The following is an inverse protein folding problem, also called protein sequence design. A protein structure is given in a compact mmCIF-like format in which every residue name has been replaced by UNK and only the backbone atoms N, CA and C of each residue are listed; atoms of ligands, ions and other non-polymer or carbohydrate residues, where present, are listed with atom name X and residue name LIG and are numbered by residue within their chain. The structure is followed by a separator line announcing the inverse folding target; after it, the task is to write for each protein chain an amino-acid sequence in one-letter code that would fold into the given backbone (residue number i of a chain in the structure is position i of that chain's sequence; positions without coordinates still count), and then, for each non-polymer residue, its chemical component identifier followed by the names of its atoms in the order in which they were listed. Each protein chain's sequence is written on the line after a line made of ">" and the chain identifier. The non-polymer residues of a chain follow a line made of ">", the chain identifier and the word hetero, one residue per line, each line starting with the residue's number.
data_IF_796154117033
#
_entry.id   IF_796154117033
#
_cell.length_a   1.000
_cell.length_b   1.000
_cell.length_c   1.000
_cell.angle_alpha   90.00
_cell.angle_beta   90.00
_cell.angle_gamma   90.00
#
_symmetry.space_group_name_H-M   'P 1'
#
loop_
_entity.id
_entity.type
_entity.pdbx_description
1 polymer ?
#
# COMPACT_ATOMS: atom_id res chain seq x y z
N UNK A 1 9.36 18.97 26.67
CA UNK A 1 8.62 17.74 25.95
C UNK A 1 8.74 16.43 25.96
N UNK A 2 8.29 15.97 27.33
CA UNK A 2 8.26 13.93 27.09
C UNK A 2 7.78 13.57 25.75
N UNK A 3 8.33 12.81 25.44
CA UNK A 3 8.19 12.05 24.09
C UNK A 3 7.16 10.43 24.75
N UNK A 4 5.76 10.85 25.09
CA UNK A 4 5.30 9.56 25.06
C UNK A 4 5.39 8.94 24.14
N UNK A 5 6.34 7.40 23.85
CA UNK A 5 6.23 6.62 23.15
C UNK A 5 5.00 5.98 23.23
N UNK A 6 4.31 5.62 22.25
CA UNK A 6 3.03 4.86 22.69
C UNK A 6 3.97 3.25 22.31
N UNK A 7 3.65 2.30 22.73
CA UNK A 7 4.42 0.69 22.46
C UNK A 7 2.77 0.85 22.31
N UNK A 8 3.20 0.05 20.85
CA UNK A 8 1.81 -0.50 19.68
C UNK A 8 1.93 -1.94 19.81
N UNK A 9 1.63 -3.00 20.28
CA UNK A 9 1.71 -4.66 20.39
C UNK A 9 1.64 -4.40 18.52
N UNK A 10 2.76 -5.01 17.92
CA UNK A 10 2.88 -5.63 16.62
C UNK A 10 1.49 -6.54 16.21
N UNK A 11 1.25 -7.80 17.05
CA UNK A 11 0.29 -8.28 17.26
C UNK A 11 -1.35 -8.11 16.72
N UNK A 12 -1.37 -6.73 16.61
CA UNK A 12 -2.94 -5.89 16.21
C UNK A 12 -2.77 -5.48 14.80
N UNK A 13 -2.02 -5.74 14.23
CA UNK A 13 -1.90 -5.51 12.87
C UNK A 13 -1.03 -6.61 11.78
N UNK A 14 -1.69 -6.42 10.52
CA UNK A 14 -1.11 -7.52 9.30
C UNK A 14 0.24 -7.15 9.53
N UNK A 15 0.97 -7.90 9.05
CA UNK A 15 2.74 -8.14 8.39
C UNK A 15 2.79 -8.57 7.09
N UNK A 16 3.94 -8.24 6.34
CA UNK A 16 4.11 -7.89 4.91
C UNK A 16 4.67 -9.75 4.97
N UNK A 17 4.32 -10.41 3.96
CA UNK A 17 5.31 -11.75 4.10
C UNK A 17 6.62 -11.84 4.21
N UNK A 18 7.17 -10.74 3.58
CA UNK A 18 8.44 -10.45 3.72
C UNK A 18 8.80 -9.72 5.17
N UNK A 19 8.16 -10.19 6.18
CA UNK A 19 8.57 -8.77 7.36
C UNK A 19 9.63 -9.14 7.82
N UNK A 20 9.75 -10.93 7.77
CA UNK A 20 11.05 -11.23 8.65
C UNK A 20 12.45 -10.74 7.97
N UNK A 21 12.37 -10.98 6.40
CA UNK A 21 13.50 -10.18 5.66
C UNK A 21 13.92 -9.25 5.80
N UNK A 22 13.31 -8.06 6.74
CA UNK A 22 13.80 -6.90 7.29
C UNK A 22 13.58 -6.66 8.90
N UNK A 23 13.04 -7.03 9.44
CA UNK A 23 12.63 -7.11 10.52
C UNK A 23 13.90 -7.23 11.58
N UNK A 24 14.34 -6.26 12.20
CA UNK A 24 15.30 -6.02 13.33
C UNK A 24 14.80 -4.85 14.32
N UNK A 25 16.06 -5.37 15.54
CA UNK A 25 15.63 -3.81 16.91
C UNK A 25 15.70 -2.38 16.26
N UNK A 26 16.44 -2.22 15.18
CA UNK A 26 16.55 -0.92 14.71
C UNK A 26 15.52 -0.37 13.52
N UNK A 27 14.32 -1.23 13.20
CA UNK A 27 13.63 -0.97 12.16
C UNK A 27 12.52 0.12 12.93
N UNK A 28 12.03 1.05 12.46
CA UNK A 28 10.98 1.65 13.14
C UNK A 28 9.95 1.37 12.20
N UNK A 29 8.26 1.12 12.68
CA UNK A 29 7.57 0.83 12.30
C UNK A 29 6.16 1.50 12.37
N UNK A 30 5.74 2.51 11.23
CA UNK A 30 4.35 2.90 10.76
C UNK A 30 3.10 1.65 11.02
N UNK A 31 1.94 2.63 10.91
CA UNK A 31 0.90 1.87 10.58
C UNK A 31 -0.11 2.25 9.28
N UNK A 32 0.20 1.81 8.19
CA UNK A 32 -1.00 1.94 6.93
C UNK A 32 -1.56 1.10 6.71
N UNK A 33 -3.05 0.91 6.38
CA UNK A 33 -3.94 0.29 5.87
C UNK A 33 -4.30 -0.91 6.84
N UNK A 34 -4.20 -0.86 7.89
CA UNK A 34 -4.14 -1.58 9.26
C UNK A 34 -2.52 -2.77 8.92
N UNK A 35 -1.45 -2.55 8.53
CA UNK A 35 -0.34 -3.28 8.24
C UNK A 35 0.78 -2.63 9.19
N UNK A 36 1.02 -3.31 9.27
CA UNK A 36 3.09 -2.87 9.84
C UNK A 36 4.20 -2.15 8.89
N UNK A 37 4.14 -1.04 8.33
CA UNK A 37 4.86 -0.32 7.60
C UNK A 37 6.30 0.06 7.81
N UNK A 38 7.51 -0.46 7.06
CA UNK A 38 8.86 0.11 8.12
C UNK A 38 8.96 1.51 7.14
N UNK A 39 8.86 2.05 8.19
CA UNK A 39 9.46 3.79 8.06
C UNK A 39 10.66 4.34 8.13
N UNK A 40 11.68 3.24 8.52
CA UNK A 40 12.98 3.02 8.64
C UNK A 40 13.78 1.86 8.85
N UNK A 41 14.84 1.13 8.35
CA UNK A 41 14.74 0.45 8.48
C UNK A 41 16.78 0.38 9.39
N UNK A 42 16.81 1.96 9.86
CA UNK A 42 17.83 1.85 10.88
C UNK A 42 19.20 2.22 10.05
N UNK A 43 19.02 1.74 8.40
CA UNK A 43 20.09 2.28 7.98
C UNK A 43 20.78 3.49 6.99
N UNK A 44 21.54 3.82 6.51
CA UNK A 44 21.72 5.31 5.98
C UNK A 44 20.65 5.72 4.45
N UNK A 45 19.82 6.54 4.91
CA UNK A 45 18.98 6.76 3.57
C UNK A 45 19.83 7.09 2.62
N UNK A 46 20.60 7.67 2.95
CA UNK A 46 21.23 8.45 1.40
C UNK A 46 22.26 7.31 0.43
N UNK A 47 22.59 6.26 1.47
CA UNK A 47 23.31 5.39 0.16
C UNK A 47 22.36 4.78 -0.12
N UNK A 48 20.92 3.71 0.65
CA UNK A 48 19.95 3.63 0.15
C UNK A 48 19.21 4.01 -1.20
N UNK A 49 19.53 5.41 -0.94
CA UNK A 49 18.60 6.71 -2.08
C UNK A 49 19.65 6.13 -3.43
N UNK A 50 21.43 6.32 -3.04
CA UNK A 50 22.19 6.10 -3.97
C UNK A 50 22.12 4.72 -4.48
N UNK A 51 21.69 3.57 -3.60
CA UNK A 51 21.76 2.42 -5.03
C UNK A 51 20.52 2.29 -5.43
N UNK A 52 19.19 2.77 -4.82
CA UNK A 52 18.26 3.03 -5.26
C UNK A 52 18.19 3.91 -7.14
N UNK A 53 19.01 4.72 -7.19
CA UNK A 53 19.34 5.52 -8.51
C UNK A 53 20.22 4.68 -9.30
N UNK A 54 20.93 3.93 -8.91
CA UNK A 54 22.44 3.10 -9.52
C UNK A 54 21.43 1.94 -10.13
N UNK A 55 21.00 0.88 -9.24
CA UNK A 55 20.37 -0.73 -9.32
C UNK A 55 18.80 -0.62 -9.06
N UNK A 56 18.43 -1.58 -9.21
CA UNK A 56 17.44 -1.96 -8.66
C UNK A 56 16.92 -2.42 -7.26
N UNK A 57 15.66 -1.76 -6.58
CA UNK A 57 15.21 -2.16 -5.35
C UNK A 57 13.93 -2.98 -4.91
N UNK A 58 13.70 -3.63 -4.24
CA UNK A 58 12.62 -4.43 -4.09
C UNK A 58 11.78 -3.46 -3.15
N UNK A 59 10.62 -2.62 -3.74
CA UNK A 59 9.86 -1.59 -2.15
C UNK A 59 8.57 -2.69 -1.65
N UNK A 60 8.32 -3.62 -0.59
CA UNK A 60 7.28 -3.82 -0.16
C UNK A 60 6.16 -3.22 -0.02
N UNK A 61 5.18 -3.10 -0.87
CA UNK A 61 4.07 -1.63 -0.84
C UNK A 61 3.49 -2.69 0.11
N UNK A 62 2.42 -1.28 1.07
CA UNK A 62 1.70 -1.68 1.83
C UNK A 62 0.29 -1.74 1.27
N UNK A 63 -0.31 -1.68 0.53
CA UNK A 63 -1.38 -1.84 -0.23
C UNK A 63 -1.80 -3.10 -0.46
N UNK A 64 -2.76 -3.51 0.03
CA UNK A 64 -3.40 -4.82 -0.31
C UNK A 64 -4.27 -5.15 -2.37
N UNK A 65 -4.08 -5.71 -2.37
CA UNK A 65 -4.12 -6.11 -3.90
C UNK A 65 -5.62 -6.47 -3.70
N UNK A 66 -6.69 -5.93 -4.21
CA UNK A 66 -8.29 -6.69 -4.43
C UNK A 66 -8.24 -7.38 -5.67
N UNK A 67 -8.68 -9.03 -5.97
CA UNK A 67 -9.07 -9.66 -6.63
C UNK A 67 -10.62 -9.43 -7.03
N UNK A 68 -10.80 -8.66 -7.94
CA UNK A 68 -12.77 -8.95 -8.39
C UNK A 68 -12.70 -10.26 -9.53
N UNK A 69 -13.68 -11.11 -8.49
CA UNK A 69 -14.40 -12.10 -9.91
C UNK A 69 -15.91 -12.19 -9.65
N UNK A 70 -16.18 -12.71 -11.11
CA UNK A 70 -17.52 -13.00 -11.10
C UNK A 70 -18.44 -12.64 -12.62
N UNK A 71 -19.15 -12.94 -12.75
CA UNK A 71 -19.98 -13.13 -14.24
C UNK A 71 -19.93 -11.38 -13.97
N UNK A 72 -20.68 -10.71 -13.45
CA UNK A 72 -20.91 -8.84 -13.51
C UNK A 72 -20.04 -8.49 -13.45
N UNK A 73 -18.48 -8.77 -12.68
CA UNK A 73 -17.49 -8.13 -12.07
C UNK A 73 -17.30 -6.17 -13.30
N UNK A 74 -17.79 -6.43 -14.29
CA UNK A 74 -17.13 -5.37 -15.10
C UNK A 74 -18.18 -4.16 -15.05
N UNK A 75 -19.39 -4.62 -14.86
CA UNK A 75 -20.58 -3.66 -14.60
C UNK A 75 -20.72 -3.46 -13.49
N UNK A 76 -20.47 -4.14 -12.53
CA UNK A 76 -20.01 -3.25 -10.94
C UNK A 76 -18.58 -2.66 -11.17
N UNK A 77 -17.35 -2.36 -11.39
CA UNK A 77 -16.61 -1.80 -11.40
C UNK A 77 -16.93 -0.25 -11.83
N UNK A 78 -17.56 -0.32 -13.24
CA UNK A 78 -17.85 0.81 -14.06
C UNK A 78 -19.43 1.55 -12.99
N UNK A 79 -20.16 0.94 -11.97
CA UNK A 79 -20.54 1.98 -11.17
C UNK A 79 -19.96 2.13 -9.72
N UNK A 80 -18.96 1.75 -9.48
CA UNK A 80 -18.07 1.75 -8.64
C UNK A 80 -16.93 2.82 -8.52
N UNK A 81 -16.03 2.97 -9.71
CA UNK A 81 -15.08 3.89 -10.40
C UNK A 81 -15.41 4.83 -11.41
N UNK A 82 -14.71 5.63 -11.06
CA UNK A 82 -14.30 6.45 -11.72
C UNK A 82 -13.89 6.80 -12.98
N UNK A 83 -13.58 5.64 -13.61
CA UNK A 83 -12.75 4.69 -15.23
C UNK A 83 -13.91 4.28 -15.95
N UNK A 84 -14.03 4.52 -17.21
CA UNK A 84 -14.52 3.27 -18.00
C UNK A 84 -13.78 2.57 -17.89
N UNK A 85 -14.37 1.10 -17.43
CA UNK A 85 -13.78 -0.13 -17.46
C UNK A 85 -13.81 -0.69 -18.97
N UNK A 86 -14.54 -0.42 -19.49
CA UNK A 86 -14.47 -1.14 -20.83
C UNK A 86 -13.46 -0.62 -21.83
N UNK A 87 -12.97 0.31 -21.53
CA UNK A 87 -11.35 1.06 -22.49
C UNK A 87 -10.49 0.65 -21.94
N UNK A 88 -10.14 -0.01 -20.84
CA UNK A 88 -9.17 -0.51 -20.33
C UNK A 88 -8.83 -1.81 -20.80
N UNK A 89 -7.26 -2.35 -21.57
CA UNK A 89 -6.91 -3.08 -21.79
C UNK A 89 -6.40 -4.05 -21.29
N UNK A 90 -6.75 -5.48 -21.44
CA UNK A 90 -5.67 -6.46 -20.60
C UNK A 90 -4.51 -6.05 -20.50
N UNK A 91 -3.82 -5.91 -19.05
CA UNK A 91 -2.89 -5.95 -19.01
C UNK A 91 -1.85 -4.33 -18.53
N UNK A 92 -3.80 -3.75 -18.98
CA UNK A 92 -2.72 -2.38 -18.64
C UNK A 92 -3.82 -1.64 -17.17
N UNK A 93 -3.20 -0.87 -16.30
CA UNK A 93 -3.38 -0.39 -14.89
C UNK A 93 -3.55 1.02 -15.15
N UNK A 94 -4.44 1.30 -14.50
CA UNK A 94 -5.42 2.52 -14.69
C UNK A 94 -5.69 3.06 -13.58
N UNK A 95 -4.93 3.98 -12.73
CA UNK A 95 -4.93 5.05 -11.61
C UNK A 95 -7.28 5.30 -11.57
N UNK A 96 -7.97 4.73 -10.51
CA UNK A 96 -9.38 5.40 -10.27
C UNK A 96 -9.94 5.58 -9.01
N UNK A 97 -10.27 6.31 -9.42
CA UNK A 97 -11.35 6.28 -7.33
C UNK A 97 -12.78 5.90 -7.37
N UNK A 98 -13.07 5.62 -6.35
CA UNK A 98 -14.36 5.02 -6.16
C UNK A 98 -14.34 5.97 -4.98
N UNK A 99 -16.20 6.78 -5.31
CA UNK A 99 -17.00 8.05 -4.69
C UNK A 99 -17.65 7.64 -3.91
N UNK A 100 -18.56 8.59 -2.66
CA UNK A 100 -19.69 8.74 -2.60
C UNK A 100 -20.62 8.99 -3.47
N UNK A 101 -22.04 9.35 -2.73
CA UNK A 101 -23.36 9.90 -3.65
C UNK A 101 -22.77 11.29 -3.70
N UNK A 102 -22.39 11.77 -2.57
CA UNK A 102 -21.26 13.51 -2.42
C UNK A 102 -20.29 13.65 -3.67
N UNK A 103 -19.74 12.80 -3.74
CA UNK A 103 -18.43 12.90 -5.02
C UNK A 103 -17.34 13.18 -4.16
N UNK A 104 -17.07 13.10 -2.67
CA UNK A 104 -16.04 12.34 -1.72
C UNK A 104 -15.62 11.10 -2.04
N UNK A 105 -14.00 11.06 -1.99
CA UNK A 105 -13.42 10.05 -2.67
C UNK A 105 -13.28 8.92 -1.28
N UNK A 106 -13.75 7.60 -1.24
CA UNK A 106 -13.71 6.58 -0.53
C UNK A 106 -12.49 5.88 -0.51
N UNK A 107 -12.18 5.72 -1.84
CA UNK A 107 -10.67 4.77 -2.07
C UNK A 107 -10.23 5.24 -3.28
N UNK A 108 -9.06 4.94 -3.33
CA UNK A 108 -8.37 5.56 -4.81
C UNK A 108 -7.11 3.81 -5.02
N UNK A 109 -7.27 3.59 -6.43
CA UNK A 109 -6.31 2.49 -6.69
C UNK A 109 -6.12 2.23 -8.01
N UNK A 110 -5.18 2.01 -8.38
CA UNK A 110 -4.39 1.07 -9.77
C UNK A 110 -4.91 -0.73 -10.13
#
# INVERSE_FOLDING_TARGET
>A
MKNSNLVISDRRFLKSPFFDCYHHENVLYGVYNNRLYPLSCGYDDQDHYKHLRKYCCLYDVPETPLRITGRDKKEFLEIIFTRNIDKIKVGRAVYAFACNHDGGILMDGV
#
